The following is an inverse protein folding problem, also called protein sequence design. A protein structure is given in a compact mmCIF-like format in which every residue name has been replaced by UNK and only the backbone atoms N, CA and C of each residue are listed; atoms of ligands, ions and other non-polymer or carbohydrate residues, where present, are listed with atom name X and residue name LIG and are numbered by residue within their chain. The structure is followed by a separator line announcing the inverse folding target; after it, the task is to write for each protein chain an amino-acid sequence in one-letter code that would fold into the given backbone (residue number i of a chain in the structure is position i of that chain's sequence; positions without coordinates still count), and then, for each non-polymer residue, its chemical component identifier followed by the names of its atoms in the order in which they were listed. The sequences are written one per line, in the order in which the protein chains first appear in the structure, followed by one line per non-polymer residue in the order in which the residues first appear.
data_IF_907255101717
#
_entry.id   IF_907255101717
#
_cell.length_a   1.000
_cell.length_b   1.000
_cell.length_c   1.000
_cell.angle_alpha   90.00
_cell.angle_beta   90.00
_cell.angle_gamma   90.00
#
_symmetry.space_group_name_H-M   'P 1'
#
loop_
_entity.id
_entity.type
_entity.pdbx_description
1 polymer ?
#
# COMPACT_ATOMS: atom_id res chain seq x y z
N UNK A 1 16.74 -44.21 -11.34
CA UNK A 1 16.17 -43.39 -12.24
C UNK A 1 14.98 -42.78 -11.58
N UNK A 2 14.70 -41.85 -11.47
CA UNK A 2 13.28 -41.24 -10.46
C UNK A 2 11.87 -41.91 -11.08
N UNK A 3 11.31 -42.45 -11.02
CA UNK A 3 9.82 -42.69 -11.26
C UNK A 3 8.95 -41.64 -11.87
N UNK A 4 8.67 -41.82 -13.04
CA UNK A 4 7.22 -40.94 -13.74
C UNK A 4 6.50 -40.05 -12.81
N UNK A 5 6.07 -41.23 -11.94
CA UNK A 5 5.70 -40.85 -10.84
C UNK A 5 5.63 -39.55 -9.46
N UNK A 6 6.89 -40.15 -9.09
CA UNK A 6 7.25 -39.13 -8.30
C UNK A 6 7.76 -38.03 -8.93
N UNK A 7 8.03 -37.74 -10.30
CA UNK A 7 8.35 -36.09 -11.13
C UNK A 7 6.99 -35.71 -11.29
N UNK A 8 6.23 -35.66 -11.94
CA UNK A 8 4.58 -36.17 -11.70
C UNK A 8 4.48 -35.52 -10.32
N UNK A 9 4.25 -35.76 -9.34
CA UNK A 9 3.83 -35.49 -8.11
C UNK A 9 4.41 -34.13 -7.88
N UNK A 10 6.16 -33.93 -7.93
CA UNK A 10 6.75 -32.95 -7.51
C UNK A 10 6.26 -32.01 -8.46
N UNK A 11 5.87 -32.26 -9.55
CA UNK A 11 6.06 -30.49 -10.61
C UNK A 11 4.21 -30.43 -10.31
N UNK A 12 3.34 -31.35 -10.32
CA UNK A 12 1.90 -30.86 -9.58
C UNK A 12 2.38 -30.08 -8.07
N UNK A 13 2.74 -30.46 -7.24
CA UNK A 13 2.70 -30.08 -5.94
C UNK A 13 3.80 -28.54 -6.30
N UNK A 14 4.62 -28.50 -6.82
CA UNK A 14 5.36 -26.99 -7.08
C UNK A 14 4.19 -25.85 -7.27
N UNK A 15 3.43 -26.78 -8.35
CA UNK A 15 2.18 -25.54 -9.27
C UNK A 15 1.75 -25.11 -8.17
N UNK A 16 0.59 -26.31 -7.53
CA UNK A 16 -0.20 -25.96 -6.43
C UNK A 16 0.15 -24.98 -5.57
N UNK A 17 1.57 -25.10 -4.87
CA UNK A 17 1.96 -23.93 -4.19
C UNK A 17 2.04 -22.70 -4.43
N UNK A 18 2.89 -22.81 -5.90
CA UNK A 18 2.97 -21.44 -6.42
C UNK A 18 1.59 -20.79 -6.85
N UNK A 19 0.31 -21.47 -6.85
CA UNK A 19 -1.16 -20.79 -6.95
C UNK A 19 -1.76 -20.43 -5.65
N UNK A 20 -1.25 -21.46 -4.15
CA UNK A 20 -1.56 -21.12 -2.58
C UNK A 20 -0.70 -20.24 -2.67
N UNK A 21 0.45 -19.82 -2.52
CA UNK A 21 1.37 -18.53 -2.02
C UNK A 21 0.94 -17.13 -3.27
N UNK A 22 0.23 -17.27 -4.31
CA UNK A 22 0.13 -16.09 -4.91
C UNK A 22 -1.42 -15.63 -4.58
N UNK A 23 -2.34 -16.49 -4.48
CA UNK A 23 -3.37 -16.83 -3.57
C UNK A 23 -3.46 -15.95 -2.79
N UNK A 24 -3.04 -16.33 -1.63
CA UNK A 24 -2.78 -15.60 -0.54
C UNK A 24 -1.87 -14.44 -0.62
N UNK A 25 -1.16 -14.15 -1.14
CA UNK A 25 -0.55 -12.65 -1.23
C UNK A 25 -1.56 -11.88 -1.71
N UNK A 26 -2.40 -12.40 -2.54
CA UNK A 26 -2.99 -11.31 -3.10
C UNK A 26 -4.97 -11.24 -2.74
N UNK A 27 -5.32 -12.09 -1.84
CA UNK A 27 -6.49 -12.09 -1.30
C UNK A 27 -6.31 -10.83 0.05
N UNK A 28 -6.18 -10.61 0.69
CA UNK A 28 -6.41 -9.04 0.94
C UNK A 28 -6.43 -7.86 -0.01
N UNK A 29 -6.03 -7.72 -1.41
CA UNK A 29 -6.22 -6.42 -2.41
C UNK A 29 -7.52 -6.76 -2.89
N UNK A 30 -7.71 -8.41 -3.62
CA UNK A 30 -8.67 -8.72 -4.43
C UNK A 30 -9.53 -10.01 -3.81
N UNK A 31 -10.55 -10.08 -3.06
CA UNK A 31 -10.94 -11.56 -2.52
C UNK A 31 -11.15 -12.59 -3.46
N UNK A 32 -11.64 -12.54 -4.27
CA UNK A 32 -12.01 -13.02 -5.71
C UNK A 32 -10.66 -13.67 -6.15
N UNK A 33 -9.64 -13.58 -5.78
CA UNK A 33 -8.11 -14.26 -5.88
C UNK A 33 -7.94 -15.40 -5.54
N UNK A 34 -8.21 -15.50 -3.94
CA UNK A 34 -8.44 -16.63 -3.47
C UNK A 34 -9.26 -17.58 -3.93
N UNK A 35 -10.83 -17.69 -4.39
CA UNK A 35 -11.45 -18.36 -5.19
C UNK A 35 -10.82 -18.98 -6.89
N UNK A 36 -10.13 -18.13 -6.99
CA UNK A 36 -9.02 -18.30 -8.20
C UNK A 36 -8.02 -19.57 -8.14
N UNK A 37 -7.49 -19.39 -6.46
CA UNK A 37 -5.89 -20.03 -6.19
C UNK A 37 -6.80 -21.55 -6.03
N UNK A 38 -8.31 -21.44 -5.05
CA UNK A 38 -8.64 -22.96 -5.08
C UNK A 38 -8.89 -24.29 -6.22
N UNK A 39 -9.83 -23.00 -6.98
CA UNK A 39 -10.27 -23.59 -8.34
C UNK A 39 -9.33 -23.83 -9.26
N UNK A 40 -7.70 -23.47 -9.18
CA UNK A 40 -6.08 -23.69 -9.70
C UNK A 40 -5.66 -24.88 -9.09
N UNK A 41 -5.89 -25.16 -7.57
CA UNK A 41 -4.99 -26.11 -7.07
C UNK A 41 -6.38 -27.38 -7.19
N UNK A 42 -7.51 -27.24 -6.99
CA UNK A 42 -8.41 -28.28 -7.58
C UNK A 42 -8.42 -29.32 -8.76
N UNK A 43 -8.06 -27.81 -10.00
CA UNK A 43 -7.74 -28.41 -11.14
C UNK A 43 -6.82 -29.16 -11.61
N UNK A 44 -5.25 -28.64 -10.78
CA UNK A 44 -4.39 -29.34 -10.64
C UNK A 44 -4.45 -30.25 -9.73
N UNK A 45 -4.92 -30.79 -8.81
CA UNK A 45 -5.41 -32.13 -8.08
C UNK A 45 -5.99 -33.50 -9.35
N UNK A 46 -7.25 -32.77 -9.52
CA UNK A 46 -7.70 -33.52 -10.54
C UNK A 46 -6.63 -33.57 -12.18
N UNK A 47 -6.27 -32.77 -12.49
CA UNK A 47 -5.39 -33.83 -13.44
C UNK A 47 -4.05 -34.45 -13.73
N UNK A 48 -3.79 -34.45 -11.92
CA UNK A 48 -2.96 -34.99 -11.23
C UNK A 48 -3.76 -36.57 -11.52
N UNK A 49 -4.62 -36.93 -11.09
CA UNK A 49 -5.31 -38.39 -11.09
C UNK A 49 -5.78 -38.76 -12.56
N UNK A 50 -6.37 -37.27 -13.03
CA UNK A 50 -6.67 -38.23 -14.53
C UNK A 50 -5.57 -38.54 -15.61
N UNK A 51 -4.76 -37.59 -15.22
CA UNK A 51 -3.43 -38.16 -16.16
C UNK A 51 -2.62 -39.78 -16.22
N UNK A 52 -3.11 -40.36 -14.33
CA UNK A 52 -2.85 -41.46 -14.41
C UNK A 52 -3.66 -42.34 -15.42
N UNK A 53 -4.92 -41.61 -15.50
CA UNK A 53 -5.66 -43.01 -16.28
C UNK A 53 -5.70 -42.72 -17.64
N UNK A 54 -5.80 -41.18 -18.13
CA UNK A 54 -6.03 -41.02 -19.39
C UNK A 54 -4.96 -39.92 -20.58
N UNK A 55 -5.05 -40.11 -21.81
CA UNK A 55 -4.53 -39.47 -22.50
C UNK A 55 -5.12 -38.11 -21.76
N UNK A 56 -3.97 -36.80 -21.41
CA UNK A 56 -4.66 -35.55 -21.68
C UNK A 56 -4.94 -35.00 -22.93
N UNK A 57 -5.28 -33.91 -22.99
CA UNK A 57 -5.61 -32.90 -24.08
C UNK A 57 -4.94 -32.69 -25.47
N UNK A 58 -5.04 -32.71 -27.06
CA UNK A 58 -4.33 -32.52 -28.15
C UNK A 58 -4.28 -31.40 -27.86
N UNK A 59 -2.93 -31.23 -28.67
CA UNK A 59 -2.82 -29.73 -28.91
C UNK A 59 -3.65 -28.65 -29.11
N UNK A 60 -4.87 -29.02 -29.92
CA UNK A 60 -5.58 -28.02 -30.43
C UNK A 60 -6.52 -27.83 -29.38
N UNK A 61 -6.94 -28.75 -28.66
CA UNK A 61 -7.66 -28.97 -27.54
C UNK A 61 -7.55 -27.78 -26.51
N UNK A 62 -6.27 -28.08 -26.40
CA UNK A 62 -5.53 -27.38 -25.27
C UNK A 62 -5.27 -25.98 -25.39
N UNK A 63 -5.39 -25.98 -26.56
CA UNK A 63 -5.25 -24.05 -27.41
C UNK A 63 -6.42 -23.55 -27.09
N UNK A 64 -7.67 -24.09 -27.59
CA UNK A 64 -8.97 -23.88 -27.19
C UNK A 64 -9.22 -23.61 -25.64
N UNK A 65 -8.91 -24.57 -25.03
CA UNK A 65 -8.99 -24.76 -23.47
C UNK A 65 -8.17 -23.14 -23.00
N UNK A 66 -7.34 -22.89 -23.34
CA UNK A 66 -6.50 -21.44 -23.24
C UNK A 66 -6.86 -20.45 -23.78
N UNK A 67 -7.41 -20.49 -24.44
CA UNK A 67 -8.66 -19.32 -25.75
C UNK A 67 -10.02 -19.31 -24.40
N UNK A 68 -10.63 -20.15 -24.14
CA UNK A 68 -11.44 -20.51 -23.65
C UNK A 68 -11.30 -19.36 -21.74
N UNK A 69 -10.01 -19.97 -21.31
CA UNK A 69 -9.62 -19.58 -20.01
C UNK A 69 -8.92 -17.99 -20.22
N UNK A 70 -8.40 -17.74 -21.41
CA UNK A 70 -8.34 -16.19 -21.67
C UNK A 70 -9.73 -15.66 -21.57
N UNK A 71 -10.52 -15.66 -22.53
CA UNK A 71 -11.88 -15.29 -22.75
C UNK A 71 -12.68 -15.01 -21.23
N UNK A 72 -12.96 -16.04 -20.58
CA UNK A 72 -13.22 -15.62 -19.21
C UNK A 72 -12.16 -14.94 -18.42
N UNK A 73 -11.09 -14.74 -18.29
CA UNK A 73 -10.39 -13.80 -17.67
C UNK A 73 -10.76 -12.45 -18.11
N UNK A 74 -10.54 -12.29 -19.24
CA UNK A 74 -11.07 -11.35 -19.83
C UNK A 74 -12.06 -10.62 -19.69
N UNK A 75 -13.41 -11.37 -19.64
CA UNK A 75 -14.78 -10.55 -18.96
C UNK A 75 -14.40 -10.48 -17.63
N UNK A 76 -13.91 -11.07 -16.72
CA UNK A 76 -13.73 -11.27 -15.35
C UNK A 76 -13.30 -9.67 -14.76
N UNK A 77 -11.89 -9.68 -15.88
CA UNK A 77 -11.16 -7.68 -15.71
C UNK A 77 -11.78 -6.95 -16.12
N UNK A 78 -12.86 -6.77 -17.02
CA UNK A 78 -13.76 -5.74 -17.77
C UNK A 78 -14.75 -5.89 -16.20
N UNK A 79 -15.59 -6.79 -16.20
CA UNK A 79 -16.27 -6.42 -15.01
C UNK A 79 -15.83 -5.80 -13.68
N UNK A 80 -14.34 -5.86 -13.02
CA UNK A 80 -13.30 -5.36 -11.92
C UNK A 80 -13.14 -3.89 -12.08
N UNK A 81 -12.65 -3.87 -13.41
CA UNK A 81 -12.39 -2.46 -14.09
C UNK A 81 -13.92 -1.79 -13.59
N UNK A 82 -14.98 -2.32 -14.10
CA UNK A 82 -16.28 -1.45 -14.18
C UNK A 82 -16.67 -1.03 -12.86
N UNK A 83 -16.58 -2.47 -11.72
CA UNK A 83 -16.75 -2.22 -10.72
C UNK A 83 -15.81 -1.42 -9.80
N UNK A 84 -14.43 -1.12 -10.32
CA UNK A 84 -13.55 -0.19 -9.87
C UNK A 84 -14.18 1.30 -10.00
N UNK A 85 -14.45 1.60 -11.32
CA UNK A 85 -14.79 2.97 -11.72
C UNK A 85 -16.54 3.68 -11.07
N UNK A 86 -16.88 2.40 -11.18
CA UNK A 86 -18.29 2.61 -9.96
C UNK A 86 -17.96 2.78 -8.27
N UNK A 87 -17.05 2.29 -8.04
CA UNK A 87 -17.04 2.20 -6.63
C UNK A 87 -15.88 3.00 -5.67
N UNK A 88 -15.19 3.38 -6.76
CA UNK A 88 -13.39 3.62 -6.47
C UNK A 88 -13.11 3.08 -5.33
N UNK A 89 -12.85 2.09 -4.81
CA UNK A 89 -12.59 0.85 -3.99
C UNK A 89 -10.79 1.08 -4.16
N UNK A 90 -10.04 1.62 -5.12
CA UNK A 90 -9.09 1.33 -5.53
C UNK A 90 -8.39 2.85 -5.78
N UNK A 91 -9.21 3.85 -5.61
CA UNK A 91 -8.43 5.33 -6.02
C UNK A 91 -7.50 5.61 -5.15
N UNK A 92 -6.89 5.16 -4.00
CA UNK A 92 -6.03 5.59 -3.38
C UNK A 92 -4.86 4.61 -3.62
N UNK A 93 -5.19 2.84 -4.06
CA UNK A 93 -4.52 2.08 -4.20
C UNK A 93 -3.34 2.71 -5.74
N UNK A 94 -4.10 3.24 -6.30
CA UNK A 94 -3.80 3.76 -8.04
C UNK A 94 -3.93 2.39 -8.89
N UNK A 95 -4.23 2.74 -10.16
CA UNK A 95 -4.90 1.67 -11.71
C UNK A 95 -3.61 0.91 -11.63
N UNK A 96 -2.31 1.21 -11.38
CA UNK A 96 -1.22 0.19 -12.06
C UNK A 96 -1.11 -0.54 -10.90
N UNK A 97 -0.91 -0.67 -9.62
CA UNK A 97 -1.23 -1.68 -8.74
C UNK A 97 -2.22 -2.74 -9.08
N UNK A 98 -3.36 -2.34 -9.73
CA UNK A 98 -4.80 -2.56 -9.74
C UNK A 98 -4.17 -3.99 -10.94
N UNK A 99 -3.96 -3.03 -12.11
CA UNK A 99 -3.98 -4.13 -13.40
C UNK A 99 -2.42 -4.78 -13.30
N UNK A 100 -1.36 -4.39 -12.04
CA UNK A 100 -0.29 -5.43 -11.53
C UNK A 100 -1.24 -6.70 -10.88
N UNK A 101 -2.05 -6.38 -9.98
CA UNK A 101 -2.88 -7.78 -9.57
C UNK A 101 -3.53 -8.51 -10.26
N UNK A 102 -4.09 -7.74 -11.45
CA UNK A 102 -5.06 -8.87 -12.37
C UNK A 102 -4.30 -9.72 -12.83
N UNK A 103 -2.53 -9.90 -13.16
CA UNK A 103 -1.98 -10.87 -14.04
C UNK A 103 -2.08 -12.40 -12.73
N UNK A 104 -2.64 -12.10 -11.21
CA UNK A 104 -2.52 -13.60 -10.53
C UNK A 104 -3.37 -14.36 -11.06
N UNK A 105 -4.39 -14.23 -11.33
CA UNK A 105 -5.50 -14.96 -11.22
C UNK A 105 -5.24 -15.47 -12.88
N UNK A 106 -4.77 -14.52 -13.91
CA UNK A 106 -4.30 -14.94 -15.13
C UNK A 106 -3.59 -16.43 -15.18
N UNK A 107 -2.15 -15.92 -14.61
CA UNK A 107 -1.24 -16.76 -13.81
C UNK A 107 -1.64 -18.72 -13.38
N UNK A 108 -2.53 -18.05 -12.63
CA UNK A 108 -3.16 -19.34 -11.67
C UNK A 108 -3.85 -20.26 -12.71
N UNK A 109 -4.76 -19.62 -13.34
CA UNK A 109 -5.65 -20.01 -14.37
C UNK A 109 -4.88 -20.24 -15.81
N UNK A 110 -3.75 -19.97 -16.56
CA UNK A 110 -3.08 -20.77 -17.11
C UNK A 110 -1.77 -21.90 -17.04
N UNK A 111 -1.38 -21.82 -15.68
CA UNK A 111 -0.58 -23.21 -14.92
C UNK A 111 -1.31 -24.13 -15.22
N UNK A 112 -2.80 -24.32 -14.86
CA UNK A 112 -3.78 -25.59 -14.73
C UNK A 112 -4.26 -25.58 -16.70
N UNK A 113 -4.42 -24.46 -17.16
CA UNK A 113 -4.78 -25.07 -19.12
C UNK A 113 -3.56 -25.20 -19.25
N UNK A 114 -2.44 -24.86 -18.95
CA UNK A 114 -0.68 -25.68 -19.82
C UNK A 114 -0.59 -27.12 -19.27
N UNK A 115 -1.01 -27.68 -17.97
CA UNK A 115 -0.87 -28.46 -17.38
C UNK A 115 -1.60 -29.76 -18.03
N UNK A 116 -3.09 -29.49 -18.52
CA UNK A 116 -3.87 -30.15 -19.46
C UNK A 116 -3.12 -30.56 -20.76
N UNK A 117 -2.17 -30.10 -21.31
CA UNK A 117 -1.73 -30.74 -22.34
C UNK A 117 -0.98 -31.76 -22.38
N UNK A 118 -1.64 -32.79 -23.45
CA UNK A 118 -1.34 -34.12 -23.64
C UNK A 118 0.38 -34.20 -23.68
N UNK A 119 0.79 -33.96 -24.40
CA UNK A 119 2.07 -33.75 -25.69
C UNK A 119 2.90 -33.09 -24.58
N UNK A 120 3.67 -33.85 -24.14
CA UNK A 120 4.43 -32.15 -22.92
C UNK A 120 6.22 -32.15 -23.17
N UNK A 121 6.76 -31.51 -23.86
CA UNK A 121 8.71 -31.25 -24.09
C UNK A 121 9.00 -30.32 -23.12
N UNK A 122 10.14 -30.78 -23.12
CA UNK A 122 11.05 -30.15 -22.27
C UNK A 122 10.44 -28.49 -22.09
N UNK A 123 10.51 -28.04 -23.21
CA UNK A 123 9.91 -26.39 -23.52
C UNK A 123 8.90 -26.13 -22.19
N UNK A 124 7.78 -27.02 -22.48
CA UNK A 124 6.14 -26.87 -21.62
C UNK A 124 7.36 -27.27 -20.09
N UNK A 125 7.25 -27.67 -19.83
CA UNK A 125 8.02 -27.53 -18.37
C UNK A 125 9.17 -26.88 -18.25
N UNK A 126 10.17 -26.18 -18.88
CA UNK A 126 10.63 -24.75 -18.42
C UNK A 126 9.64 -23.58 -18.16
N UNK A 127 8.62 -23.32 -19.24
CA UNK A 127 7.62 -22.60 -19.33
C UNK A 127 6.66 -22.76 -18.30
N UNK A 128 6.33 -23.62 -17.74
CA UNK A 128 5.61 -24.22 -16.93
C UNK A 128 6.13 -23.60 -15.09
N UNK A 129 7.43 -24.02 -15.09
CA UNK A 129 8.32 -24.00 -13.67
C UNK A 129 8.54 -22.14 -14.30
N UNK A 130 8.73 -21.91 -15.25
CA UNK A 130 8.95 -20.45 -15.43
C UNK A 130 7.73 -19.45 -14.87
N UNK A 131 6.69 -19.62 -15.43
CA UNK A 131 5.16 -19.09 -15.18
C UNK A 131 5.22 -19.05 -13.17
N UNK A 132 5.53 -20.70 -12.47
CA UNK A 132 5.25 -20.57 -11.46
C UNK A 132 6.01 -19.80 -10.40
N UNK A 133 7.42 -19.54 -11.15
CA UNK A 133 8.35 -18.78 -10.61
C UNK A 133 7.84 -17.24 -10.68
N UNK A 134 7.15 -16.91 -11.85
CA UNK A 134 7.15 -15.78 -11.70
C UNK A 134 5.54 -15.18 -10.76
N UNK A 135 5.00 -16.09 -10.32
CA UNK A 135 3.55 -15.48 -9.55
C UNK A 135 4.02 -15.60 -8.38
N UNK A 136 5.09 -16.34 -8.10
CA UNK A 136 5.49 -16.43 -6.85
C UNK A 136 6.67 -14.84 -6.36
N UNK A 137 7.18 -14.81 -7.77
CA UNK A 137 7.55 -13.63 -7.46
C UNK A 137 6.88 -12.13 -7.40
N UNK A 138 5.87 -12.27 -7.89
CA UNK A 138 4.46 -11.28 -7.95
C UNK A 138 4.20 -11.02 -6.61
N UNK A 139 3.93 -12.65 -5.92
CA UNK A 139 4.05 -12.99 -4.52
C UNK A 139 4.18 -12.63 -3.27
N UNK A 140 5.74 -12.50 -3.43
CA UNK A 140 6.23 -11.94 -2.86
C UNK A 140 6.64 -10.40 -2.95
N UNK A 141 6.40 -9.77 -4.32
CA UNK A 141 5.85 -8.34 -4.00
C UNK A 141 4.50 -7.89 -3.63
N UNK A 142 3.33 -8.55 -2.80
CA UNK A 142 2.10 -8.03 -2.55
C UNK A 142 2.78 -8.33 -0.90
N UNK A 143 2.75 -9.49 -0.33
CA UNK A 143 3.12 -10.11 1.23
C UNK A 143 4.68 -9.92 1.58
N UNK A 144 4.59 -9.12 3.05
CA UNK A 144 5.78 -9.19 3.53
C UNK A 144 5.59 -10.19 4.88
N UNK A 145 4.45 -11.11 5.12
CA UNK A 145 3.93 -11.72 6.34
C UNK A 145 4.59 -12.60 6.26
N UNK A 146 5.02 -13.39 7.86
CA UNK A 146 5.58 -14.76 8.15
C UNK A 146 5.41 -15.86 7.08
N UNK A 147 3.76 -16.09 7.23
CA UNK A 147 3.14 -17.30 6.49
C UNK A 147 3.73 -17.21 4.88
N UNK A 148 3.38 -16.11 4.85
CA UNK A 148 4.25 -15.79 3.08
C UNK A 148 5.21 -16.31 3.26
N UNK A 149 6.52 -16.07 3.86
CA UNK A 149 8.24 -16.54 3.47
C UNK A 149 8.08 -18.05 3.85
N UNK A 150 7.01 -18.67 4.34
CA UNK A 150 6.81 -20.12 4.94
C UNK A 150 6.17 -21.08 3.43
N UNK A 151 5.53 -20.09 3.09
CA UNK A 151 4.85 -20.66 1.46
C UNK A 151 5.93 -20.45 0.29
N UNK A 152 6.47 -19.82 0.14
CA UNK A 152 7.63 -19.47 -0.29
C UNK A 152 8.85 -20.33 -0.13
N UNK A 153 8.84 -20.61 0.92
CA UNK A 153 10.10 -21.48 1.08
C UNK A 153 9.62 -23.04 1.06
N UNK A 154 8.55 -23.28 0.82
CA UNK A 154 7.55 -24.68 0.36
C UNK A 154 7.58 -24.81 -0.59
N UNK A 155 7.42 -23.70 -1.51
CA UNK A 155 7.46 -23.81 -3.35
C UNK A 155 9.14 -24.31 -3.64
N UNK A 156 9.93 -22.85 -2.76
CA UNK A 156 10.99 -23.48 -3.39
C UNK A 156 11.90 -24.79 -3.39
N UNK A 157 11.60 -25.79 -2.19
CA UNK A 157 11.92 -26.70 -2.04
C UNK A 157 11.64 -27.81 -2.47
N UNK A 158 9.67 -27.60 -2.95
CA UNK A 158 9.31 -28.09 -4.16
C UNK A 158 9.72 -27.78 -5.94
N UNK A 159 10.10 -26.66 -6.04
CA UNK A 159 10.89 -26.93 -6.94
C UNK A 159 12.14 -26.72 -7.38
N UNK A 160 12.84 -27.11 -6.29
CA UNK A 160 14.30 -27.91 -6.71
C UNK A 160 13.81 -29.26 -6.82
N UNK A 161 13.53 -29.85 -6.12
CA UNK A 161 12.76 -31.01 -6.37
C UNK A 161 12.64 -31.36 -7.25
N UNK A 162 11.67 -30.56 -8.10
CA UNK A 162 10.91 -31.13 -9.40
C UNK A 162 11.84 -30.71 -10.46
N UNK A 163 12.58 -30.06 -10.01
CA UNK A 163 13.70 -29.06 -11.52
C UNK A 163 14.70 -30.31 -11.44
N UNK A 164 15.52 -31.07 -10.33
CA UNK A 164 16.51 -32.12 -10.11
C UNK A 164 15.77 -33.17 -10.63
N UNK A 165 14.55 -33.41 -10.64
CA UNK A 165 13.41 -35.02 -11.66
C UNK A 165 13.53 -34.50 -13.02
N UNK A 166 13.09 -33.44 -13.15
CA UNK A 166 13.03 -32.95 -14.70
C UNK A 166 14.69 -33.23 -15.66
N UNK A 167 15.42 -32.38 -14.85
CA UNK A 167 17.09 -32.60 -15.20
C UNK A 167 17.72 -34.24 -15.65
N UNK A 168 17.59 -35.47 -14.63
CA UNK A 168 17.36 -36.41 -14.53
C UNK A 168 16.32 -36.75 -15.62
N UNK A 169 15.28 -36.57 -15.85
CA UNK A 169 14.13 -37.26 -16.83
C UNK A 169 14.44 -36.85 -18.38
N UNK A 170 15.25 -35.10 -18.48
CA UNK A 170 15.82 -34.97 -20.01
C UNK A 170 17.03 -35.67 -20.13
N UNK A 171 18.21 -36.15 -19.54
CA UNK A 171 18.97 -37.28 -19.19
C UNK A 171 19.14 -38.70 -19.89
N UNK A 172 18.04 -38.43 -19.43
CA UNK A 172 17.38 -39.94 -19.37
C UNK A 172 16.69 -40.59 -20.84
N UNK A 173 16.19 -39.41 -21.33
CA UNK A 173 15.61 -39.13 -22.46
C UNK A 173 13.66 -39.84 -21.84
N UNK A 174 13.75 -40.03 -20.92
CA UNK A 174 12.21 -40.03 -19.96
C UNK A 174 11.60 -38.36 -20.85
N UNK A 175 12.06 -37.02 -20.37
CA UNK A 175 11.53 -36.18 -21.20
C UNK A 175 11.89 -36.08 -22.79
N UNK A 176 10.51 -35.91 -23.25
CA UNK A 176 11.00 -35.67 -24.95
C UNK A 176 11.41 -34.42 -25.12
N UNK A 177 12.53 -34.03 -26.03
CA UNK A 177 13.34 -32.62 -25.74
C UNK A 177 12.24 -31.94 -27.10
N UNK A 178 12.62 -30.88 -26.81
CA UNK A 178 11.57 -29.66 -27.78
C UNK A 178 11.76 -29.95 -29.17
N UNK A 179 10.56 -29.74 -29.96
CA UNK A 179 10.64 -30.43 -31.38
C UNK A 179 11.39 -29.88 -32.15
N UNK A 180 12.19 -30.63 -32.99
CA UNK A 180 12.96 -29.83 -33.58
C UNK A 180 12.57 -30.16 -35.32
N UNK A 181 12.20 -29.20 -36.19
CA UNK A 181 11.29 -29.48 -37.08
C UNK A 181 12.54 -30.03 -38.64
N UNK A 182 13.88 -29.99 -37.95
CA UNK A 182 14.46 -30.59 -38.89
C UNK A 182 15.27 -32.27 -38.36
N UNK A 183 14.83 -32.63 -37.21
CA UNK A 183 15.15 -33.74 -37.07
C UNK A 183 14.56 -34.80 -36.86
N UNK A 184 14.40 -35.74 -37.17
CA UNK A 184 13.74 -37.14 -37.03
C UNK A 184 13.92 -37.47 -35.35
N UNK A 185 12.85 -37.11 -34.62
CA UNK A 185 13.05 -38.03 -33.11
C UNK A 185 13.17 -39.02 -33.11
N UNK A 186 13.46 -39.94 -32.94
CA UNK A 186 13.45 -41.38 -32.46
C UNK A 186 12.61 -41.87 -31.33
N UNK A 187 11.28 -42.48 -31.49
CA UNK A 187 10.23 -43.04 -30.60
C UNK A 187 11.35 -42.98 -29.20
N UNK A 188 10.76 -42.13 -28.42
CA UNK A 188 11.19 -42.12 -26.98
C UNK A 188 10.87 -44.16 -26.52
N UNK A 189 12.14 -44.53 -26.22
CA UNK A 189 11.87 -45.11 -25.17
C UNK A 189 10.86 -45.37 -23.69
N UNK A 190 9.97 -46.16 -23.93
CA UNK A 190 9.79 -46.02 -22.73
C UNK A 190 9.93 -46.51 -21.28
N UNK A 191 10.52 -45.76 -20.88
CA UNK A 191 11.35 -46.08 -19.52
C UNK A 191 9.89 -46.80 -18.36
N UNK A 192 9.70 -47.77 -18.64
CA UNK A 192 8.51 -48.70 -17.97
C UNK A 192 9.58 -49.05 -16.56
N UNK A 193 10.18 -48.32 -16.37
CA UNK A 193 10.37 -48.55 -14.16
C UNK A 193 9.49 -48.88 -13.89
N UNK A 194 9.19 -49.88 -12.91
CA UNK A 194 8.36 -50.20 -11.66
C UNK A 194 7.87 -48.88 -10.82
N UNK A 195 7.12 -48.46 -10.28
CA UNK A 195 7.08 -47.57 -9.66
C UNK A 195 7.26 -47.96 -7.80
N UNK A 196 8.85 -48.29 -7.48
CA UNK A 196 8.82 -48.42 -6.35
C UNK A 196 9.92 -47.13 -5.31
N UNK A 197 9.29 -46.15 -5.17
CA UNK A 197 9.61 -44.89 -4.11
C UNK A 197 8.96 -43.88 -4.29
N UNK A 198 8.15 -42.89 -3.53
CA UNK A 198 7.72 -42.09 -3.78
C UNK A 198 8.74 -40.54 -3.14
N UNK A 199 10.09 -40.94 -2.62
CA UNK A 199 10.92 -39.82 -2.20
C UNK A 199 12.37 -39.48 -2.41
N UNK A 200 12.20 -40.47 -4.05
CA UNK A 200 13.38 -40.48 -4.90
C UNK A 200 14.35 -39.15 -4.91
N UNK A 201 15.11 -39.00 -4.21
CA UNK A 201 16.07 -37.56 -4.31
C UNK A 201 15.33 -36.15 -4.01
N UNK A 202 14.36 -36.64 -2.94
CA UNK A 202 13.71 -35.33 -1.67
C UNK A 202 14.89 -34.43 -1.09
N UNK A 203 15.75 -35.73 -0.39
CA UNK A 203 16.63 -35.21 0.61
C UNK A 203 18.06 -34.52 -0.21
N UNK A 204 18.41 -34.81 -1.77
CA UNK A 204 19.16 -33.63 -2.12
C UNK A 204 18.74 -32.26 -1.94
N UNK A 205 17.56 -32.75 -2.94
CA UNK A 205 16.80 -31.46 -3.38
C UNK A 205 16.77 -30.54 -2.00
N UNK A 206 16.94 -30.95 -0.91
CA UNK A 206 16.26 -30.00 0.63
C UNK A 206 17.93 -29.22 0.80
N UNK A 207 18.76 -30.46 0.80
CA UNK A 207 20.27 -29.88 0.63
C UNK A 207 20.21 -28.98 -0.45
N UNK A 208 20.56 -28.87 -2.03
CA UNK A 208 20.72 -27.80 -2.43
C UNK A 208 19.84 -26.69 -2.35
N UNK A 209 18.32 -26.43 -1.87
CA UNK A 209 17.59 -25.30 -1.56
C UNK A 209 18.36 -25.00 -0.12
N UNK A 210 19.18 -25.75 0.90
CA UNK A 210 19.81 -24.96 1.45
C UNK A 210 21.03 -24.16 1.62
N UNK A 211 21.69 -25.04 0.43
CA UNK A 211 23.04 -24.31 -0.20
C UNK A 211 22.70 -23.72 -0.58
N UNK A 212 21.33 -23.05 -1.60
CA UNK A 212 21.12 -21.67 -2.04
C UNK A 212 20.29 -20.92 -1.30
N UNK A 213 19.87 -21.47 0.16
CA UNK A 213 19.45 -20.19 0.85
C UNK A 213 20.55 -19.96 1.68
N UNK A 214 21.80 -20.17 1.72
CA UNK A 214 23.02 -19.94 2.70
C UNK A 214 23.61 -19.20 1.50
N UNK A 215 23.61 -18.68 0.15
CA UNK A 215 24.42 -18.17 -0.63
C UNK A 215 23.54 -16.52 -0.98
N UNK A 216 22.43 -17.09 -1.03
CA UNK A 216 21.00 -15.98 -1.45
C UNK A 216 21.03 -15.33 0.17
N UNK A 217 20.41 -15.39 1.03
CA UNK A 217 20.68 -14.37 2.31
C UNK A 217 21.97 -13.48 2.39
N UNK A 218 23.08 -13.96 2.40
CA UNK A 218 24.20 -13.32 2.09
C UNK A 218 24.01 -11.70 1.06
N UNK A 219 23.84 -12.44 0.26
CA UNK A 219 23.73 -11.97 -1.40
C UNK A 219 23.09 -10.67 -1.16
N UNK A 220 21.34 -11.11 -0.79
CA UNK A 220 20.77 -10.25 -0.07
C UNK A 220 21.43 -9.50 0.86
N UNK A 221 21.73 -9.98 2.23
CA UNK A 221 21.72 -8.94 3.18
C UNK A 221 23.33 -7.78 2.57
N UNK A 222 24.05 -8.07 1.95
CA UNK A 222 25.34 -7.36 1.29
C UNK A 222 24.51 -6.26 0.13
N UNK A 223 23.39 -6.50 -0.91
CA UNK A 223 23.03 -6.09 -1.93
C UNK A 223 22.24 -4.52 -1.08
N UNK A 224 23.05 -3.27 -1.81
CA UNK A 224 22.44 -2.37 -1.16
C UNK A 224 21.06 -1.88 -1.67
N UNK A 225 20.27 -1.98 -0.01
CA UNK A 225 19.34 -1.37 -0.48
C UNK A 225 18.78 -0.02 -1.08
N UNK A 226 17.99 -0.33 -2.26
CA UNK A 226 17.60 0.64 -2.83
C UNK A 226 17.08 1.57 -2.15
N UNK A 227 17.22 3.25 -2.61
CA UNK A 227 16.81 4.32 -1.76
C UNK A 227 15.33 4.32 -2.51
N UNK A 228 14.75 4.03 -3.54
CA UNK A 228 13.18 3.85 -4.43
C UNK A 228 12.62 3.52 -3.31
N UNK A 229 11.58 4.37 -3.41
CA UNK A 229 10.42 4.54 -2.67
C UNK A 229 9.62 2.36 -3.17
N UNK A 230 9.90 1.75 -1.96
CA UNK A 230 9.43 0.65 -1.59
C UNK A 230 8.26 0.96 -2.32
N UNK A 231 7.67 -0.17 -3.36
CA UNK A 231 6.45 -0.42 -4.00
C UNK A 231 5.57 -1.13 -3.15
N UNK A 232 4.90 -0.54 -2.07
CA UNK A 232 4.42 -1.03 -0.76
C UNK A 232 2.86 -1.28 -1.81
N UNK A 233 2.79 -2.99 -2.41
CA UNK A 233 1.95 -3.42 -2.86
C UNK A 233 0.74 -3.55 -1.74
N UNK A 234 -0.14 -2.73 -1.58
CA UNK A 234 -1.20 -3.33 -0.78
C UNK A 234 -1.03 -3.91 0.72
N UNK A 235 -0.92 -2.99 1.76
CA UNK A 235 -2.34 -3.32 2.79
C UNK A 235 -2.15 -1.41 3.27
N UNK A 236 -3.53 -0.55 3.17
CA UNK A 236 -3.41 0.64 3.57
C UNK A 236 -2.87 0.60 5.07
N UNK A 237 -2.15 1.21 5.17
CA UNK A 237 -0.99 0.86 6.95
C UNK A 237 -2.27 2.15 7.75
N UNK A 238 -2.61 1.91 8.52
CA UNK A 238 -2.62 3.12 9.73
C UNK A 238 -1.72 2.94 10.00
N UNK A 239 -0.68 3.88 10.16
CA UNK A 239 0.14 3.95 10.90
C UNK A 239 0.37 4.91 12.60
N UNK A 240 0.65 4.63 13.46
CA UNK A 240 0.89 5.39 14.22
C UNK A 240 1.98 6.37 13.98
N UNK A 241 1.71 7.92 13.68
CA UNK A 241 3.03 8.59 13.39
C UNK A 241 2.37 9.67 12.23
N UNK A 242 3.08 10.43 11.88
CA UNK A 242 2.99 11.10 10.70
C UNK A 242 3.18 10.82 9.49
N UNK A 243 2.33 9.71 8.61
CA UNK A 243 2.47 9.91 7.29
C UNK A 243 1.92 11.36 6.33
N UNK A 244 2.49 11.76 5.69
CA UNK A 244 2.19 12.82 5.11
C UNK A 244 1.09 12.60 3.69
N UNK A 245 0.91 11.62 3.49
CA UNK A 245 -0.27 10.70 2.72
C UNK A 245 -1.30 10.29 3.49
N UNK A 246 -1.24 9.99 4.77
CA UNK A 246 -2.11 9.01 5.49
C UNK A 246 -3.53 10.03 5.44
N UNK A 247 -4.50 9.14 4.52
CA UNK A 247 -6.06 9.74 4.83
C UNK A 247 -6.30 9.33 6.42
N UNK A 248 -7.50 10.09 7.59
CA UNK A 248 -7.82 9.38 8.58
C UNK A 248 -8.89 8.68 8.33
N UNK A 249 -9.35 7.32 7.90
CA UNK A 249 -10.40 6.64 7.34
C UNK A 249 -10.64 5.96 8.88
N UNK A 250 -11.76 6.44 9.84
CA UNK A 250 -12.84 5.95 10.81
C UNK A 250 -13.18 4.71 10.13
N UNK A 251 -13.71 4.13 8.76
CA UNK A 251 -14.04 2.83 8.60
C UNK A 251 -13.06 1.66 8.91
N UNK A 252 -11.74 1.83 8.44
CA UNK A 252 -10.92 1.04 8.30
C UNK A 252 -9.90 0.89 9.67
N UNK A 253 -10.84 -0.43 10.13
CA UNK A 253 -9.81 -1.22 11.51
C UNK A 253 -8.65 -2.19 10.70
N UNK A 254 -7.21 -1.77 11.02
CA UNK A 254 -6.14 -2.73 10.71
C UNK A 254 -5.03 -2.92 11.94
N UNK A 255 -4.27 -3.39 12.11
CA UNK A 255 -2.86 -3.58 12.71
C UNK A 255 -2.34 -2.02 12.60
N UNK A 256 -2.10 -1.19 13.54
CA UNK A 256 -1.45 -0.19 13.66
C UNK A 256 0.19 -0.44 14.00
N UNK A 257 0.59 0.16 13.53
CA UNK A 257 2.19 0.24 13.16
C UNK A 257 2.92 0.98 13.64
N UNK A 258 3.38 1.25 14.69
CA UNK A 258 4.21 2.79 14.71
C UNK A 258 5.44 3.10 14.18
N UNK A 259 5.34 4.20 13.41
CA UNK A 259 6.54 4.46 12.75
C UNK A 259 7.68 5.57 13.15
N UNK A 260 8.28 4.81 13.50
CA UNK A 260 9.88 5.59 14.44
C UNK A 260 10.29 6.64 13.62
N UNK A 261 10.07 6.82 12.16
CA UNK A 261 10.87 7.88 11.65
C UNK A 261 10.98 9.22 11.69
N UNK A 262 12.02 9.72 12.03
CA UNK A 262 11.89 11.10 11.96
C UNK A 262 11.02 12.27 11.24
N UNK A 263 10.24 12.51 11.50
CA UNK A 263 9.03 13.14 10.54
C UNK A 263 10.10 14.72 10.51
N UNK A 264 10.62 15.34 11.00
CA UNK A 264 11.55 16.79 10.35
C UNK A 264 12.28 17.12 12.03
N UNK A 265 13.17 17.50 11.45
CA UNK A 265 13.93 18.62 12.84
C UNK A 265 13.54 20.16 12.66
N UNK A 266 13.41 20.94 13.86
CA UNK A 266 13.46 22.07 14.40
C UNK A 266 14.54 22.54 14.95
N UNK A 267 15.01 23.66 14.60
CA UNK A 267 16.81 24.48 15.72
C UNK A 267 15.39 25.94 15.99
N UNK A 268 15.86 26.26 16.64
CA UNK A 268 15.18 27.36 17.94
C UNK A 268 16.48 27.92 17.93
N UNK A 269 16.07 29.27 17.53
CA UNK A 269 17.24 30.43 17.55
C UNK A 269 16.75 32.19 17.80
N UNK A 270 17.40 32.92 18.99
CA UNK A 270 16.69 34.02 19.50
C UNK A 270 17.41 35.45 18.31
N UNK A 271 16.90 36.18 18.13
CA UNK A 271 17.33 37.50 16.85
C UNK A 271 18.90 37.83 17.36
N UNK A 272 19.51 37.37 18.70
CA UNK A 272 20.91 37.96 18.87
C UNK A 272 21.77 36.38 18.03
N UNK A 273 20.92 35.32 17.93
CA UNK A 273 21.79 34.11 17.20
C UNK A 273 22.07 33.34 18.40
N UNK A 274 21.56 33.52 19.79
CA UNK A 274 21.51 32.28 20.83
C UNK A 274 20.30 31.32 20.53
N UNK A 275 20.79 30.16 20.41
CA UNK A 275 19.69 28.95 20.90
C UNK A 275 19.06 29.00 21.89
N UNK A 276 17.87 28.84 21.54
CA UNK A 276 16.51 29.03 22.22
C UNK A 276 15.80 27.56 22.49
N UNK A 277 16.98 26.63 23.89
CA UNK A 277 16.95 25.52 24.48
C UNK A 277 15.31 25.39 25.22
N UNK A 278 14.85 26.55 25.74
CA UNK A 278 13.31 26.14 26.46
C UNK A 278 12.12 26.22 25.23
N UNK A 279 12.27 25.34 23.93
CA UNK A 279 10.65 25.03 23.26
C UNK A 279 9.86 24.80 24.05
N UNK A 280 8.32 25.29 24.33
CA UNK A 280 7.42 24.51 24.98
C UNK A 280 7.58 22.99 24.40
N UNK A 281 7.44 21.73 25.32
CA UNK A 281 7.04 20.43 25.19
C UNK A 281 5.70 19.89 24.23
N UNK A 282 4.67 21.18 25.05
CA UNK A 282 3.37 20.79 24.30
C UNK A 282 3.64 22.10 23.29
N UNK A 283 4.42 22.29 22.54
CA UNK A 283 4.23 22.89 21.38
C UNK A 283 3.72 21.77 20.08
N UNK A 284 2.87 22.40 19.81
CA UNK A 284 1.73 21.94 18.49
C UNK A 284 2.86 22.25 17.35
N UNK A 285 3.09 21.00 16.79
CA UNK A 285 3.22 21.08 15.53
C UNK A 285 2.14 20.77 14.53
N UNK A 286 1.86 22.12 13.40
CA UNK A 286 0.40 21.63 12.58
C UNK A 286 1.30 20.94 11.34
N UNK A 287 0.78 19.87 10.69
CA UNK A 287 1.38 19.12 9.66
C UNK A 287 0.31 19.78 8.53
N UNK A 288 -0.26 18.57 7.76
CA UNK A 288 -1.33 18.45 7.14
C UNK A 288 -2.93 18.86 7.42
N UNK A 289 -3.65 19.39 7.08
CA UNK A 289 -5.28 19.46 6.92
C UNK A 289 -5.93 18.69 6.51
N UNK A 290 -6.78 17.96 7.29
CA UNK A 290 -7.96 17.16 6.26
C UNK A 290 -9.26 17.86 6.82
N UNK A 291 -10.02 18.36 5.75
CA UNK A 291 -11.18 19.58 5.96
C UNK A 291 -12.62 19.00 5.98
N UNK A 292 -12.51 18.01 4.91
CA UNK A 292 -13.62 17.66 4.79
C UNK A 292 -13.75 15.86 4.81
N UNK A 293 -15.19 15.62 5.98
CA UNK A 293 -15.38 14.42 6.32
C UNK A 293 -16.40 13.65 5.28
N UNK A 294 -16.23 12.77 4.77
CA UNK A 294 -17.08 11.71 3.51
C UNK A 294 -17.05 10.69 3.78
N UNK A 295 -18.13 9.60 4.23
CA UNK A 295 -18.47 8.72 4.35
C UNK A 295 -17.67 7.72 5.46
N UNK A 296 -17.39 8.32 6.26
CA UNK A 296 -16.11 7.54 7.41
C UNK A 296 -14.96 8.35 7.56
N UNK A 297 -14.25 8.85 6.24
CA UNK A 297 -12.81 9.03 6.39
C UNK A 297 -12.93 11.12 6.12
N UNK A 298 -11.97 11.18 6.70
CA UNK A 298 -10.98 13.11 6.21
C UNK A 298 -10.06 13.09 5.17
N UNK A 299 -11.12 13.66 4.45
CA UNK A 299 -10.45 14.16 3.32
C UNK A 299 -9.44 15.07 2.64
N UNK A 300 -8.36 15.20 1.91
CA UNK A 300 -7.78 16.43 1.95
C UNK A 300 -8.09 17.60 0.89
N UNK A 301 -9.36 17.19 0.32
CA UNK A 301 -9.57 18.11 -1.01
C UNK A 301 -10.44 19.78 -0.02
N UNK A 302 -9.18 20.37 -0.91
CA UNK A 302 -9.53 21.75 -0.06
C UNK A 302 -10.58 22.22 -0.18
N UNK A 303 -11.93 22.37 0.87
CA UNK A 303 -12.73 23.37 0.94
C UNK A 303 -12.30 24.71 0.93
N UNK A 304 -13.27 25.46 -0.15
CA UNK A 304 -12.39 26.47 0.16
C UNK A 304 -13.24 27.13 1.34
N UNK A 305 -12.09 27.89 2.13
CA UNK A 305 -12.30 28.39 3.43
C UNK A 305 -12.94 29.96 3.34
N UNK A 306 -13.55 30.66 4.39
CA UNK A 306 -13.93 31.79 4.10
C UNK A 306 -12.84 32.93 4.02
N UNK A 307 -12.65 33.81 3.05
CA UNK A 307 -11.73 34.89 2.94
C UNK A 307 -11.34 35.82 4.19
N UNK A 308 -10.17 36.07 4.76
CA UNK A 308 -10.02 36.80 5.90
C UNK A 308 -10.39 38.58 5.81
N UNK A 309 -10.72 39.19 6.42
CA UNK A 309 -10.38 40.77 6.18
C UNK A 309 -8.82 40.76 6.81
N UNK A 310 -8.17 41.57 5.77
CA UNK A 310 -5.98 41.75 6.62
C UNK A 310 -5.68 41.22 6.86
N UNK A 311 -5.09 40.38 6.00
CA UNK A 311 -4.19 39.43 5.85
C UNK A 311 -2.87 39.60 6.29
N UNK A 312 -1.90 38.75 6.19
CA UNK A 312 -0.54 39.40 5.90
C UNK A 312 -0.16 39.86 4.59
N UNK A 313 1.10 40.55 4.51
CA UNK A 313 1.51 40.83 2.91
C UNK A 313 2.01 39.88 2.34
N UNK A 314 2.16 39.55 1.05
CA UNK A 314 3.34 38.98 0.23
C UNK A 314 4.49 40.32 0.11
N UNK A 315 5.75 39.61 0.58
CA UNK A 315 6.82 41.00 0.53
C UNK A 315 7.96 40.50 -0.41
N UNK A 316 8.46 40.99 -1.33
CA UNK A 316 9.74 40.36 -1.85
C UNK A 316 10.56 41.59 -2.39
N UNK A 317 11.76 41.28 -1.58
CA UNK A 317 12.37 40.44 -0.67
C UNK A 317 11.81 40.69 0.83
N UNK A 318 11.69 39.34 1.09
CA UNK A 318 10.96 38.99 2.27
C UNK A 318 11.77 39.70 3.63
N UNK A 319 10.97 40.03 4.50
CA UNK A 319 11.62 40.52 5.43
C UNK A 319 10.81 39.93 6.77
N UNK A 320 11.53 39.79 7.83
CA UNK A 320 10.86 39.16 9.22
C UNK A 320 9.50 40.02 9.77
N UNK A 321 8.85 39.62 10.00
CA UNK A 321 7.36 40.26 10.51
C UNK A 321 8.26 40.66 12.03
N UNK A 322 7.84 41.89 12.58
CA UNK A 322 8.20 42.18 13.95
C UNK A 322 6.75 41.37 14.72
N UNK A 323 6.71 40.33 15.86
CA UNK A 323 5.79 39.51 16.12
C UNK A 323 6.06 39.92 17.71
N UNK A 324 6.67 40.90 18.15
CA UNK A 324 6.70 41.51 19.69
C UNK A 324 7.85 40.92 20.06
N UNK A 325 7.50 41.62 21.41
CA UNK A 325 8.61 40.66 22.26
C UNK A 325 8.53 39.08 22.81
N UNK A 326 10.02 38.75 23.03
CA UNK A 326 9.75 37.50 22.74
C UNK A 326 10.18 36.84 21.88
N UNK A 327 9.93 37.70 20.76
CA UNK A 327 10.17 36.89 19.03
C UNK A 327 11.51 35.70 18.65
N UNK A 328 11.18 34.50 18.05
CA UNK A 328 12.20 34.00 18.04
C UNK A 328 12.21 33.31 16.65
N UNK A 329 13.25 32.63 16.20
CA UNK A 329 13.14 31.79 14.52
C UNK A 329 13.29 30.48 14.73
N UNK A 330 12.57 30.09 14.01
CA UNK A 330 12.24 28.31 14.10
C UNK A 330 12.64 27.71 12.28
N UNK A 331 13.71 27.24 12.69
CA UNK A 331 13.82 26.74 11.08
C UNK A 331 13.97 25.40 10.99
N UNK A 332 13.35 24.40 9.69
CA UNK A 332 12.72 23.45 9.95
C UNK A 332 13.64 22.66 8.91
N UNK A 333 13.77 21.58 8.91
CA UNK A 333 14.47 20.98 8.10
C UNK A 333 14.23 19.45 7.90
N UNK A 334 13.20 19.52 7.01
CA UNK A 334 12.52 18.30 6.26
C UNK A 334 12.86 17.62 4.81
N UNK A 335 13.04 15.83 5.95
CA UNK A 335 13.37 15.31 4.64
C UNK A 335 12.99 15.24 3.11
N UNK A 336 13.53 14.92 1.80
CA UNK A 336 13.45 14.94 0.45
C UNK A 336 11.71 14.80 0.26
N UNK A 337 11.28 13.63 1.03
CA UNK A 337 10.24 12.88 1.06
C UNK A 337 9.12 13.09 1.40
N UNK A 338 9.22 14.12 2.06
CA UNK A 338 7.97 14.85 2.74
C UNK A 338 6.79 16.05 2.14
N UNK A 339 5.75 15.12 1.68
CA UNK A 339 4.78 15.96 1.00
C UNK A 339 3.72 16.92 1.85
N UNK A 340 4.09 17.49 3.17
CA UNK A 340 3.80 17.99 4.08
C UNK A 340 4.75 19.17 4.32
N UNK A 341 4.41 20.41 4.68
CA UNK A 341 4.61 21.66 5.05
C UNK A 341 4.30 21.19 7.10
N UNK A 342 5.15 21.77 7.68
CA UNK A 342 5.16 21.79 9.18
C UNK A 342 4.93 23.20 9.63
N UNK A 343 4.16 23.92 10.70
CA UNK A 343 4.36 25.17 11.15
C UNK A 343 4.08 24.81 12.65
N UNK A 344 5.01 25.72 13.73
CA UNK A 344 4.78 25.49 14.96
C UNK A 344 3.16 26.44 15.11
N UNK A 345 2.25 25.70 15.73
CA UNK A 345 0.46 26.37 15.75
C UNK A 345 0.79 26.91 17.52
N UNK A 346 0.01 28.26 17.56
CA UNK A 346 -0.72 28.84 16.27
C UNK A 346 0.15 30.00 15.85
N UNK A 347 -0.20 29.79 14.59
CA UNK A 347 0.26 30.70 13.56
C UNK A 347 0.21 31.77 13.66
N UNK A 348 1.31 32.81 13.99
CA UNK A 348 0.95 34.13 14.46
C UNK A 348 1.29 35.29 13.02
N UNK A 349 0.15 36.15 12.36
CA UNK A 349 0.68 36.98 11.33
C UNK A 349 -0.19 37.97 11.89
N UNK A 350 0.52 39.13 11.46
CA UNK A 350 -0.03 40.59 11.49
C UNK A 350 -0.41 41.50 10.20
N UNK A 351 -1.73 42.14 10.65
CA UNK A 351 -1.82 42.23 9.15
C UNK A 351 -1.03 43.56 8.59
N UNK A 352 -0.76 43.45 7.19
CA UNK A 352 -0.01 44.39 6.32
C UNK A 352 1.63 44.26 6.81
N UNK A 353 2.09 42.94 7.76
CA UNK A 353 3.20 42.63 8.54
C UNK A 353 3.66 41.51 7.20
N UNK A 354 4.89 41.40 6.93
CA UNK A 354 5.08 39.91 6.25
C UNK A 354 4.53 39.04 6.62
N UNK A 355 4.86 38.02 5.53
CA UNK A 355 3.88 36.36 5.90
C UNK A 355 5.57 36.39 7.46
N UNK A 356 4.98 34.94 8.37
CA UNK A 356 6.01 34.60 9.53
C UNK A 356 6.77 33.39 8.49
N UNK A 357 6.57 33.06 7.44
CA UNK A 357 7.68 32.38 6.69
C UNK A 357 8.31 32.35 5.79
N UNK A 358 9.37 31.91 5.87
CA UNK A 358 9.88 32.00 4.32
C UNK A 358 10.86 30.49 4.00
N UNK A 359 10.47 30.25 2.50
CA UNK A 359 11.25 29.26 2.14
C UNK A 359 13.28 29.55 1.54
N UNK A 360 14.06 28.98 2.21
CA UNK A 360 15.25 28.83 2.45
C UNK A 360 15.56 28.57 0.64
N UNK A 361 15.98 28.93 -0.40
CA UNK A 361 16.87 28.76 -1.44
C UNK A 361 18.29 29.12 -1.80
N UNK A 362 18.63 28.70 -2.83
CA UNK A 362 19.76 28.86 -3.10
C UNK A 362 19.85 29.91 -4.53
N UNK A 363 19.05 30.83 -4.12
CA UNK A 363 18.55 31.93 -4.94
C UNK A 363 18.27 32.92 -4.04
N UNK A 364 18.18 32.71 -2.75
CA UNK A 364 17.95 33.22 -1.72
C UNK A 364 16.41 32.66 -0.90
N UNK A 365 16.51 33.92 -0.06
CA UNK A 365 14.82 33.50 0.73
C UNK A 365 13.66 34.04 0.30
N UNK A 366 13.19 32.99 -0.21
CA UNK A 366 11.21 33.44 -0.77
C UNK A 366 10.17 33.00 0.46
N UNK A 367 9.78 34.50 0.71
CA UNK A 367 8.45 34.55 1.40
C UNK A 367 7.46 33.93 1.28
N UNK A 368 6.71 32.83 1.52
CA UNK A 368 5.49 32.48 1.26
C UNK A 368 4.47 33.37 1.27
N UNK A 369 3.57 32.75 -0.10
CA UNK A 369 2.25 33.66 -0.27
C UNK A 369 1.29 33.57 0.73
N UNK A 370 0.79 34.42 1.31
CA UNK A 370 -0.45 34.31 2.21
C UNK A 370 -1.57 34.10 1.18
N UNK A 371 -2.67 33.59 1.24
CA UNK A 371 -3.76 32.99 1.30
C UNK A 371 -5.02 33.81 1.70
N UNK A 372 -6.04 34.33 0.79
CA UNK A 372 -6.91 35.16 1.56
C UNK A 372 -7.37 34.08 2.72
N UNK A 373 -7.65 33.17 3.14
CA UNK A 373 -8.21 32.44 4.26
C UNK A 373 -7.18 32.17 5.39
N UNK A 374 -5.94 32.98 5.39
CA UNK A 374 -4.94 33.33 6.27
C UNK A 374 -3.86 31.93 6.82
N UNK A 375 -4.33 30.95 5.45
CA UNK A 375 -3.44 30.03 5.02
C UNK A 375 -1.92 30.70 4.52
N UNK A 376 -0.94 29.99 4.37
CA UNK A 376 0.32 30.07 3.84
C UNK A 376 0.99 28.94 3.05
N UNK A 377 1.25 29.48 1.81
CA UNK A 377 1.65 29.05 0.54
C UNK A 377 2.85 29.08 0.30
N UNK A 378 3.48 28.03 -0.04
CA UNK A 378 5.19 27.99 -1.20
C UNK A 378 5.41 26.69 -2.11
N UNK A 379 5.48 26.73 -3.17
CA UNK A 379 5.94 25.54 -3.99
C UNK A 379 7.43 26.12 -4.37
N UNK A 380 8.45 24.84 -3.77
CA UNK A 380 9.47 24.69 -3.81
C UNK A 380 9.46 24.28 -5.28
N UNK A 381 10.25 25.20 -6.39
CA UNK A 381 10.85 25.34 -7.43
C UNK A 381 11.41 23.78 -7.64
N UNK A 382 11.20 22.38 -9.25
CA UNK A 382 11.30 21.72 -9.36
C UNK A 382 12.73 21.34 -8.76
N UNK A 383 14.03 22.22 -8.36
CA UNK A 383 15.56 21.39 -8.29
C UNK A 383 15.44 21.33 -6.59
N UNK A 384 14.33 22.04 -5.87
CA UNK A 384 14.08 21.70 -4.46
C UNK A 384 13.69 20.75 -4.21
N UNK A 385 12.61 19.96 -4.96
CA UNK A 385 11.55 18.59 -4.49
C UNK A 385 12.84 17.58 -3.91
N UNK A 386 13.76 17.67 -4.56
CA UNK A 386 14.55 16.49 -4.35
C UNK A 386 15.42 16.35 -3.18
N UNK A 387 15.43 17.75 -2.53
CA UNK A 387 16.88 17.90 -1.77
C UNK A 387 15.41 18.23 -0.15
N UNK A 388 16.37 17.97 1.18
CA UNK A 388 15.41 18.41 2.09
C UNK A 388 15.14 19.82 1.96
N UNK A 389 13.89 19.91 2.03
CA UNK A 389 13.09 21.35 2.12
C UNK A 389 13.58 21.95 3.45
N UNK A 390 14.01 23.27 3.33
CA UNK A 390 14.26 23.93 4.34
C UNK A 390 13.55 25.67 4.33
N UNK A 391 13.16 25.85 5.83
CA UNK A 391 12.35 26.73 5.53
C UNK A 391 12.81 27.59 7.20
N UNK A 392 12.36 29.07 7.64
CA UNK A 392 12.13 29.25 9.12
C UNK A 392 10.34 29.63 8.86
N UNK A 393 10.17 29.88 10.26
CA UNK A 393 8.85 30.59 10.86
C UNK A 393 9.56 31.95 11.95
N UNK A 394 9.13 32.65 11.70
CA UNK A 394 9.03 34.00 12.81
C UNK A 394 8.13 33.39 13.72
N UNK A 395 8.10 33.53 15.13
CA UNK A 395 7.15 32.77 16.53
C UNK A 395 7.54 33.67 17.63
N UNK A 396 6.41 34.40 18.10
CA UNK A 396 6.23 34.85 19.19
C UNK A 396 6.00 33.76 20.70
N UNK A 397 5.97 33.68 22.04
CA UNK A 397 5.59 33.05 22.43
C UNK A 397 3.92 34.49 23.25
N UNK A 398 3.02 33.77 23.23
CA UNK A 398 0.92 34.69 23.80
C UNK A 398 1.01 34.08 25.62
N UNK A 399 0.41 34.62 25.81
CA UNK A 399 -0.12 33.92 27.37
C UNK A 399 -1.13 33.44 26.62
N UNK A 400 -1.85 33.33 26.00
CA UNK A 400 -2.72 31.93 25.29
C UNK A 400 -2.18 31.09 24.35
N UNK A 401 -1.42 30.22 24.55
CA UNK A 401 -0.84 29.60 23.93
C UNK A 401 -1.98 28.74 22.77
N UNK A 402 -2.87 28.52 23.25
CA UNK A 402 -3.74 27.79 22.29
C UNK A 402 -4.70 28.69 21.28
N UNK A 403 -4.68 30.36 20.90
CA UNK A 403 -5.14 31.26 20.28
C UNK A 403 -4.27 31.53 19.76
N UNK A 404 -4.71 31.67 18.10
CA UNK A 404 -4.27 32.57 16.76
C UNK A 404 -4.81 34.07 16.75
N UNK A 405 -4.08 34.64 15.94
CA UNK A 405 -4.41 36.09 15.76
C UNK A 405 -5.40 36.04 15.87
N UNK A 406 -6.61 37.31 16.32
CA UNK A 406 -7.94 37.53 16.41
C UNK A 406 -8.14 38.13 14.60
N UNK A 407 -9.06 37.71 13.85
CA UNK A 407 -9.56 37.66 12.55
C UNK A 407 -11.08 37.81 11.92
N UNK A 408 -11.44 38.65 11.48
CA UNK A 408 -12.55 38.74 10.73
C UNK A 408 -12.79 37.91 9.04
N UNK A 409 -13.94 37.87 9.10
CA UNK A 409 -14.20 37.08 7.54
C UNK A 409 -14.85 37.99 6.61
N UNK A 410 -14.03 37.81 5.88
CA UNK A 410 -14.62 38.87 4.68
C UNK A 410 -16.07 38.56 3.91
N UNK A 411 -16.41 37.79 4.30
CA UNK A 411 -18.03 37.37 3.14
C UNK A 411 -19.04 37.56 4.58
N UNK A 412 -19.70 38.66 4.53
CA UNK A 412 -21.09 38.89 4.67
C UNK A 412 -21.78 38.57 4.79
N UNK A 413 -21.77 37.47 4.13
CA UNK A 413 -23.52 36.02 4.07
C UNK A 413 -23.02 34.96 5.45
N UNK A 414 -21.61 34.53 5.96
CA UNK A 414 -21.19 34.48 6.65
C UNK A 414 -21.65 34.47 7.91
N UNK A 415 -21.97 35.90 8.50
CA UNK A 415 -22.09 36.65 9.61
C UNK A 415 -23.62 36.46 9.99
N UNK A 416 -24.84 35.87 9.04
CA UNK A 416 -25.98 35.99 9.21
C UNK A 416 -25.93 33.88 10.05
N UNK A 417 -24.52 33.01 9.07
CA UNK A 417 -24.95 31.82 9.53
C UNK A 417 -23.77 31.96 10.76
N UNK A 418 -22.49 32.63 11.26
CA UNK A 418 -22.03 32.71 11.96
C UNK A 418 -22.62 33.47 13.54
N UNK A 419 -23.78 34.36 13.35
CA UNK A 419 -24.47 34.71 14.14
C UNK A 419 -24.98 34.19 14.62
N UNK A 420 -25.73 32.84 14.02
CA UNK A 420 -26.73 31.48 15.06
C UNK A 420 -25.45 31.17 15.53
N UNK A 421 -23.73 30.33 15.33
CA UNK A 421 -23.25 30.30 15.76
C UNK A 421 -22.51 31.53 17.53
N UNK A 422 -22.56 32.55 17.24
CA UNK A 422 -22.97 33.08 18.64
C UNK A 422 -23.79 34.04 19.19
N UNK A 423 -24.86 33.87 18.81
CA UNK A 423 -26.31 33.65 19.68
C UNK A 423 -26.31 32.19 20.34
N UNK A 424 -25.96 31.53 19.76
CA UNK A 424 -25.89 29.74 20.48
C UNK A 424 -24.58 29.16 20.71
N UNK A 425 -23.86 29.45 21.63
CA UNK A 425 -22.54 29.15 22.01
C UNK A 425 -22.55 27.98 22.35
N UNK A 426 -21.85 27.52 21.71
CA UNK A 426 -22.74 25.42 21.65
C UNK A 426 -21.26 25.37 22.80
N UNK A 427 -21.75 25.61 24.29
CA UNK A 427 -21.44 25.29 26.05
C UNK A 427 -21.82 23.81 25.49
N UNK A 428 -22.70 22.77 24.58
CA UNK A 428 -23.07 21.64 24.90
C UNK A 428 -22.34 21.21 23.74
N UNK A 429 -21.47 21.51 22.71
CA UNK A 429 -20.75 20.87 22.26
C UNK A 429 -19.69 20.36 22.32
N UNK A 430 -19.18 21.71 22.90
CA UNK A 430 -17.75 21.63 24.12
C UNK A 430 -17.89 20.41 24.85
N UNK A 431 -18.90 20.71 25.65
CA UNK A 431 -19.36 19.62 26.57
C UNK A 431 -19.73 18.48 26.13
N UNK A 432 -20.08 18.00 25.23
CA UNK A 432 -20.97 16.82 24.42
C UNK A 432 -19.90 16.33 23.98
N UNK A 433 -18.73 17.26 23.28
CA UNK A 433 -17.19 16.34 22.78
C UNK A 433 -16.52 16.06 23.58
N UNK A 434 -16.21 16.66 24.97
CA UNK A 434 -15.53 16.76 26.22
C UNK A 434 -15.73 15.20 27.02
N UNK A 435 -17.13 15.01 27.01
CA UNK A 435 -17.98 13.86 27.65
C UNK A 435 -17.98 12.86 26.59
N UNK A 436 -17.73 12.87 25.40
CA UNK A 436 -17.63 11.70 24.37
C UNK A 436 -16.44 10.96 24.88
N UNK A 437 -14.97 12.42 24.57
CA UNK A 437 -13.88 11.58 24.98
C UNK A 437 -13.34 10.87 25.94
N UNK A 438 -13.64 11.61 27.07
CA UNK A 438 -13.85 10.80 28.30
C UNK A 438 -14.79 9.42 28.45
N UNK A 439 -16.06 9.41 27.72
CA UNK A 439 -16.44 8.36 27.66
C UNK A 439 -15.32 6.82 26.31
N UNK A 440 -15.21 7.64 25.52
CA UNK A 440 -14.18 6.74 24.60
C UNK A 440 -12.79 6.17 25.16
N UNK A 441 -12.20 7.14 26.37
CA UNK A 441 -10.63 6.82 26.98
C UNK A 441 -11.23 5.76 28.25
N UNK A 442 -12.21 5.88 28.91
CA UNK A 442 -12.71 4.81 29.70
C UNK A 442 -13.42 3.92 29.18
N UNK A 443 -13.85 3.77 27.99
CA UNK A 443 -14.76 2.79 27.28
C UNK A 443 -13.39 1.85 26.46
N UNK A 444 -11.93 2.64 26.10
CA UNK A 444 -10.82 1.57 25.94
C UNK A 444 -10.36 1.01 26.42
N UNK A 445 -10.44 1.77 27.81
CA UNK A 445 -10.03 1.31 29.17
C UNK A 445 -10.22 0.02 29.40
N UNK A 446 -11.62 0.02 29.49
CA UNK A 446 -12.86 -1.04 30.47
C UNK A 446 -13.20 -1.99 29.23
N UNK A 447 -12.57 -2.17 27.85
CA UNK A 447 -13.05 -3.27 27.21
C UNK A 447 -12.24 -4.47 27.78
N UNK A 448 -12.11 -5.34 28.19
CA UNK A 448 -11.23 -6.73 28.32
C UNK A 448 -10.89 -7.26 26.48
N UNK A 449 -9.32 -7.32 26.19
CA UNK A 449 -8.95 -7.60 25.22
C UNK A 449 -9.67 -8.99 24.58
N UNK A 450 -10.39 -9.37 25.32
CA UNK A 450 -11.32 -10.61 24.42
C UNK A 450 -12.42 -10.70 23.46
N UNK A 451 -13.19 -9.52 23.97
CA UNK A 451 -14.54 -9.10 23.25
C UNK A 451 -14.45 -9.18 21.70
N UNK A 452 -14.57 -10.52 21.02
CA UNK A 452 -15.09 -10.66 19.80
C UNK A 452 -16.90 -9.56 20.01
N UNK A 453 -17.24 -8.50 18.74
CA UNK A 453 -18.11 -7.62 18.70
C UNK A 453 -19.21 -8.83 18.03
N UNK A 454 -20.22 -8.24 18.79
CA UNK A 454 -21.33 -8.70 17.96
C UNK A 454 -21.92 -8.06 16.38
N UNK A 455 -21.90 -8.70 15.25
CA UNK A 455 -22.15 -8.54 14.22
C UNK A 455 -23.56 -7.65 13.63
N UNK A 456 -23.48 -6.52 13.02
CA UNK A 456 -24.71 -5.80 12.27
C UNK A 456 -25.89 -5.38 12.76
N UNK A 457 -26.28 -4.43 13.39
CA UNK A 457 -27.76 -3.76 13.16
C UNK A 457 -27.78 -3.26 12.47
N UNK A 458 -28.91 -3.63 11.36
CA UNK A 458 -29.02 -2.79 10.22
C UNK A 458 -29.95 -1.63 10.80
N UNK A 459 -29.60 -0.59 10.15
CA UNK A 459 -30.03 0.71 10.53
C UNK A 459 -31.71 0.61 9.29
N UNK A 460 -33.18 0.71 10.15
CA UNK A 460 -34.22 0.86 9.67
C UNK A 460 -34.51 1.93 10.41
N UNK A 461 -34.75 3.00 9.69
CA UNK A 461 -35.98 4.04 9.82
C UNK A 461 -35.55 5.50 9.00
N UNK A 462 -35.84 6.02 8.02
CA UNK A 462 -36.22 6.80 7.36
C UNK A 462 -37.44 7.40 7.75
N UNK A 463 -37.07 8.86 8.49
CA UNK A 463 -38.07 10.12 9.37
C UNK A 463 -38.33 10.66 8.16
N UNK A 464 -39.65 10.81 7.41
CA UNK A 464 -39.99 11.26 6.78
C UNK A 464 -40.71 12.76 6.98
N UNK A 465 -39.72 13.61 6.57
CA UNK A 465 -40.31 15.22 6.70
C UNK A 465 -41.88 15.32 6.40
N UNK A 466 -42.50 16.25 6.54
CA UNK A 466 -44.08 16.58 6.54
C UNK A 466 -43.88 17.68 5.16
N UNK A 467 -44.63 17.77 4.54
CA UNK A 467 -44.85 18.57 3.05
C UNK A 467 -45.86 19.88 3.73
N UNK A 468 -45.04 20.55 4.18
CA UNK A 468 -45.85 22.29 4.14
C UNK A 468 -46.48 22.94 2.46
N UNK A 469 -47.15 22.55 2.34
CA UNK A 469 -48.18 23.74 1.04
C UNK A 469 -48.95 24.69 1.70
N UNK A 470 -48.14 25.69 0.88
CA UNK A 470 -49.39 26.97 0.86
C UNK A 470 -48.33 27.68 -0.36
#
# INVERSE_FOLDING_TARGET
MPTEATFRFSTYLTLALACVTLGYAQAPMLPEVAGFAVLAVLALGALYFIETRFTLLSIPAANRLGGAVGACFCLWVAYRVKREIDTGEFAHMGWHVLMVAMFGPLVMMLLAAKVARGEKHAGDYWSLHGLALAGVGLAAAFAEEPLCFVLVGLYLVAAVWSLSLFYLGCASGAVPPVPDPNKVVPDAAAASGEPRGTRTGFPSALVWAACAGVVAVPVYLLTPRSSAPKADFGKPRVEIGYAADQMVDLNRTGALKTNSETAFEVTATYPDGAPKTDVSPDQRWRGRTHQQYTGGAWNMEPKRLPNLVRTARQSNPWAAPNLGPGQFTLAFELPPKSKAHFAADPILWLPNQPAPFVGVTEDGDQGWMPTPDGTFYWDPGPRQRNRPLKYRQEYAPRTDTDLGPGFQIADSRLDDSLDQLRINPVERVKEYADKLLVELIEGANSRPSGATRPSSATPNGASRAPSTTT
#
